data_IF_398699736466
#
_entry.id   IF_398699736466
#
_cell.length_a   1.000
_cell.length_b   1.000
_cell.length_c   1.000
_cell.angle_alpha   90.00
_cell.angle_beta   90.00
_cell.angle_gamma   90.00
#
_symmetry.space_group_name_H-M   'P 1'
#
loop_
_entity.id
_entity.type
_entity.pdbx_description
1 polymer ?
#
# COMPACT_ATOMS: atom_id res chain seq x y z
N UNK A 1 16.91 34.96 28.64
CA UNK A 1 16.11 34.55 28.33
C UNK A 1 15.95 33.19 27.84
N UNK A 2 16.16 32.07 28.52
CA UNK A 2 17.27 30.95 28.17
C UNK A 2 16.04 29.87 28.06
N UNK A 3 16.01 29.58 26.48
CA UNK A 3 14.84 28.53 25.83
C UNK A 3 14.83 27.40 26.72
N UNK A 4 14.96 26.55 27.23
CA UNK A 4 15.38 25.25 27.42
C UNK A 4 14.27 24.52 27.11
N UNK A 5 14.05 24.29 25.65
CA UNK A 5 13.10 23.59 24.56
C UNK A 5 13.74 22.38 24.87
N UNK A 6 13.60 21.44 25.90
CA UNK A 6 13.69 20.19 26.19
C UNK A 6 12.27 19.30 25.68
N UNK A 7 12.72 18.82 23.90
CA UNK A 7 11.89 18.72 23.06
C UNK A 7 11.31 17.69 23.47
N UNK A 8 9.94 18.68 23.42
CA UNK A 8 8.49 17.70 23.78
C UNK A 8 8.22 16.47 22.50
N UNK A 9 8.66 15.44 22.20
CA UNK A 9 7.57 14.74 21.49
C UNK A 9 7.28 13.92 21.95
N UNK A 10 5.50 14.05 21.89
CA UNK A 10 4.44 13.52 22.46
C UNK A 10 4.10 12.35 21.64
N UNK A 11 4.19 10.94 21.43
CA UNK A 11 4.21 9.95 20.90
C UNK A 11 4.86 9.26 20.44
N UNK A 12 6.53 9.51 20.58
CA UNK A 12 7.92 9.80 20.03
C UNK A 12 9.07 9.17 20.89
N UNK A 13 10.30 9.88 19.71
CA UNK A 13 11.25 9.76 20.66
C UNK A 13 12.59 10.90 20.02
N UNK A 14 12.58 11.76 20.87
CA UNK A 14 14.11 12.46 20.82
C UNK A 14 15.43 11.76 19.89
N UNK A 15 15.87 12.13 19.11
CA UNK A 15 16.45 11.90 17.55
C UNK A 15 17.38 12.78 17.66
N UNK A 16 18.81 12.76 17.82
CA UNK A 16 20.02 13.46 17.95
C UNK A 16 20.61 12.78 16.06
N UNK A 17 20.76 13.75 15.12
CA UNK A 17 20.70 13.27 13.93
C UNK A 17 22.76 12.93 13.67
N UNK A 18 22.78 12.00 13.17
CA UNK A 18 24.04 11.46 13.03
C UNK A 18 24.33 11.79 11.74
N UNK A 19 26.25 11.53 11.32
CA UNK A 19 26.68 11.70 9.90
C UNK A 19 26.14 10.53 9.06
N UNK A 20 25.19 10.49 8.21
CA UNK A 20 24.80 9.36 7.24
C UNK A 20 23.32 9.38 7.35
N UNK A 21 22.56 10.15 8.18
CA UNK A 21 21.19 9.78 8.63
C UNK A 21 20.87 10.78 7.23
N UNK A 22 19.53 9.67 6.72
CA UNK A 22 18.62 10.51 6.10
C UNK A 22 16.87 10.40 6.50
N UNK A 23 16.38 11.32 6.36
CA UNK A 23 14.71 11.50 6.94
C UNK A 23 14.08 9.83 6.44
N UNK A 24 14.17 9.31 5.41
CA UNK A 24 13.89 8.21 4.79
C UNK A 24 14.43 6.93 5.85
N UNK A 25 15.78 6.98 5.82
CA UNK A 25 16.29 5.81 6.49
C UNK A 25 16.09 5.92 8.37
N UNK A 26 15.82 6.84 9.10
CA UNK A 26 15.18 7.70 10.09
C UNK A 26 13.26 6.73 10.11
N UNK A 27 12.86 7.74 9.13
CA UNK A 27 11.55 7.00 8.31
C UNK A 27 11.51 5.56 8.77
N UNK A 28 11.76 4.56 8.41
CA UNK A 28 12.38 3.36 8.37
C UNK A 28 12.58 2.38 9.37
N UNK A 29 13.59 3.02 9.94
CA UNK A 29 14.27 2.85 11.06
C UNK A 29 13.04 3.14 12.61
N UNK A 30 12.62 4.02 12.46
CA UNK A 30 11.70 4.43 13.72
C UNK A 30 10.28 3.69 13.29
N UNK A 31 9.69 2.85 12.45
CA UNK A 31 8.51 2.77 12.05
C UNK A 31 7.50 3.88 11.36
N UNK A 32 8.01 4.87 11.25
CA UNK A 32 7.30 5.99 10.89
C UNK A 32 7.18 6.32 9.11
N UNK A 33 6.97 7.73 8.96
CA UNK A 33 6.86 8.40 7.99
C UNK A 33 8.05 9.78 7.84
N UNK A 34 8.65 9.99 6.67
CA UNK A 34 9.10 11.03 5.98
C UNK A 34 8.12 12.07 6.68
N UNK A 35 7.06 12.00 6.01
CA UNK A 35 5.90 13.43 6.27
C UNK A 35 5.66 13.71 7.77
N UNK A 36 5.79 12.23 8.43
CA UNK A 36 5.51 12.25 9.84
C UNK A 36 6.28 12.94 11.12
N UNK A 37 7.57 12.83 10.20
CA UNK A 37 8.78 13.44 10.48
C UNK A 37 8.83 14.89 10.71
N UNK A 38 8.79 15.62 9.31
CA UNK A 38 8.67 16.54 8.70
C UNK A 38 7.44 17.57 9.60
N UNK A 39 6.11 16.61 9.84
CA UNK A 39 5.44 17.43 10.78
C UNK A 39 5.62 17.66 11.85
N UNK A 40 6.34 16.96 12.82
CA UNK A 40 6.60 16.79 13.87
C UNK A 40 7.67 17.63 14.11
N UNK A 41 8.40 18.01 13.18
CA UNK A 41 9.44 19.39 13.41
C UNK A 41 9.33 20.61 12.60
N UNK A 42 8.69 21.39 12.50
CA UNK A 42 8.66 22.39 12.31
C UNK A 42 9.59 23.64 11.63
N UNK A 43 9.77 23.29 10.74
CA UNK A 43 11.57 24.40 9.81
C UNK A 43 12.50 23.56 9.92
N UNK A 44 12.66 21.71 10.17
CA UNK A 44 13.20 20.89 9.44
C UNK A 44 13.43 20.81 8.02
N UNK A 45 14.78 20.95 7.73
CA UNK A 45 14.47 20.97 5.73
C UNK A 45 14.87 20.07 5.92
N UNK A 46 14.16 18.98 4.76
CA UNK A 46 14.51 17.62 4.35
C UNK A 46 15.96 17.68 3.29
N UNK A 47 16.13 18.37 2.81
CA UNK A 47 17.42 18.60 2.27
C UNK A 47 18.71 18.95 3.10
N UNK A 48 18.96 19.35 3.89
CA UNK A 48 20.07 19.87 4.85
C UNK A 48 19.58 19.71 6.23
N UNK A 49 19.96 18.21 6.53
CA UNK A 49 19.61 17.81 7.86
C UNK A 49 21.19 17.90 8.67
N UNK A 50 21.35 18.88 9.43
CA UNK A 50 21.84 19.07 10.38
C UNK A 50 22.74 17.88 11.40
N UNK A 51 23.67 17.18 11.39
CA UNK A 51 24.36 16.38 12.28
C UNK A 51 24.61 17.22 13.55
N UNK A 52 24.29 16.82 14.68
CA UNK A 52 24.10 17.14 16.32
C UNK A 52 22.66 17.80 16.42
N UNK A 53 21.57 17.98 15.47
CA UNK A 53 20.46 18.51 15.65
C UNK A 53 19.77 17.22 16.55
N UNK A 54 19.11 17.94 17.19
CA UNK A 54 17.75 16.89 18.07
C UNK A 54 17.12 17.25 17.20
N UNK A 55 15.89 15.95 16.90
CA UNK A 55 14.41 16.37 16.08
C UNK A 55 13.71 15.12 16.70
N UNK A 56 12.04 15.48 16.80
CA UNK A 56 11.62 14.81 16.91
C UNK A 56 10.88 13.85 16.00
N UNK A 57 11.34 12.27 16.33
CA UNK A 57 10.70 11.09 15.48
C UNK A 57 9.27 10.39 16.13
N UNK A 58 8.40 10.90 15.64
CA UNK A 58 7.30 10.53 15.99
C UNK A 58 7.10 8.71 15.71
N UNK A 59 6.96 8.25 16.93
CA UNK A 59 6.62 6.76 16.71
C UNK A 59 5.02 6.28 16.50
N UNK A 60 4.71 6.71 15.27
CA UNK A 60 3.09 6.40 14.85
C UNK A 60 2.97 4.92 15.37
N UNK A 61 2.69 4.53 16.54
CA UNK A 61 2.25 3.17 16.69
C UNK A 61 1.59 2.52 15.69
N UNK A 62 2.01 1.62 15.21
CA UNK A 62 2.05 1.02 13.87
C UNK A 62 0.65 1.71 13.14
N UNK A 63 0.84 2.51 12.17
CA UNK A 63 -0.38 3.33 11.86
C UNK A 63 -0.35 2.03 10.65
N UNK A 64 -1.29 1.42 10.53
CA UNK A 64 -2.16 0.85 10.12
C UNK A 64 -3.26 1.65 9.70
N UNK A 65 -3.18 2.46 8.80
CA UNK A 65 -3.75 2.99 7.70
C UNK A 65 -3.39 2.12 6.65
N UNK A 66 -4.98 1.42 6.51
CA UNK A 66 -5.33 0.21 5.98
C UNK A 66 -4.99 0.84 4.58
N UNK A 67 -3.27 0.16 4.22
CA UNK A 67 -3.58 0.57 2.53
C UNK A 67 -4.65 -0.15 2.06
N UNK A 68 -5.21 0.67 1.27
CA UNK A 68 -6.42 -0.20 0.82
C UNK A 68 -5.75 -1.55 0.03
N UNK A 69 -6.62 -2.84 0.36
CA UNK A 69 -6.04 -3.83 -0.50
C UNK A 69 -5.75 -3.31 -1.85
N UNK A 70 -4.91 -4.02 -2.52
CA UNK A 70 -3.71 -4.03 -3.74
C UNK A 70 -5.33 -4.29 -4.66
N UNK A 71 -6.15 -5.55 -4.21
CA UNK A 71 -7.22 -5.79 -5.15
C UNK A 71 -8.65 -5.85 -3.87
N UNK A 72 -9.47 -4.49 -4.08
CA UNK A 72 -10.37 -4.73 -3.31
C UNK A 72 -11.49 -5.59 -3.83
N UNK A 73 -12.26 -6.15 -3.02
CA UNK A 73 -13.13 -6.93 -3.64
C UNK A 73 -12.35 -8.54 -3.66
N UNK A 74 -11.19 -9.03 -3.67
CA UNK A 74 -10.54 -9.65 -4.19
C UNK A 74 -9.12 -9.83 -4.13
N UNK A 75 -8.17 -10.87 -4.43
CA UNK A 75 -6.96 -10.96 -4.12
C UNK A 75 -6.23 -10.94 -5.37
N UNK A 76 -4.96 -10.86 -4.87
CA UNK A 76 -3.76 -11.02 -6.43
C UNK A 76 -3.56 -12.17 -6.51
N UNK A 77 -3.38 -12.15 -7.76
CA UNK A 77 -3.23 -13.87 -8.51
C UNK A 77 -2.04 -13.83 -9.18
N UNK A 78 -0.81 -14.48 -9.42
CA UNK A 78 0.41 -14.64 -10.21
C UNK A 78 0.19 -15.62 -10.95
N UNK A 79 0.04 -14.96 -12.48
CA UNK A 79 0.09 -15.67 -13.66
C UNK A 79 1.17 -16.94 -14.15
N UNK A 80 0.21 -18.29 -14.14
CA UNK A 80 1.21 -19.06 -13.95
C UNK A 80 1.26 -19.74 -15.76
N UNK A 81 2.00 -20.88 -16.08
CA UNK A 81 1.89 -20.94 -17.35
C UNK A 81 0.98 -21.99 -17.76
N UNK A 82 -0.38 -21.27 -18.98
CA UNK A 82 -1.11 -21.70 -19.24
C UNK A 82 -2.24 -21.04 -18.58
N UNK A 83 -2.33 -20.11 -18.06
CA UNK A 83 -2.84 -18.84 -17.59
C UNK A 83 -3.59 -18.42 -18.51
N UNK A 84 -5.48 -18.56 -18.55
CA UNK A 84 -5.99 -17.06 -19.49
C UNK A 84 -7.16 -17.11 -18.22
N UNK A 85 -7.50 -15.26 -18.91
CA UNK A 85 -9.21 -15.06 -18.09
C UNK A 85 -10.06 -15.80 -17.82
N UNK A 86 -9.91 -16.21 -19.32
CA UNK A 86 -11.23 -17.66 -18.65
C UNK A 86 -10.88 -18.42 -17.91
N UNK A 87 -10.07 -19.50 -18.04
CA UNK A 87 -10.04 -20.49 -17.00
C UNK A 87 -9.60 -19.76 -15.51
N UNK A 88 -8.44 -18.60 -15.55
CA UNK A 88 -9.04 -17.98 -14.36
C UNK A 88 -10.11 -17.67 -13.56
N UNK A 89 -11.08 -17.15 -14.38
CA UNK A 89 -12.55 -16.60 -14.40
C UNK A 89 -13.41 -18.06 -13.61
N UNK A 90 -13.23 -19.22 -14.85
CA UNK A 90 -13.97 -20.48 -13.98
C UNK A 90 -13.59 -20.66 -12.28
N UNK A 91 -12.32 -20.74 -12.53
CA UNK A 91 -11.41 -21.35 -11.29
C UNK A 91 -12.04 -20.49 -10.64
N UNK A 92 -11.90 -19.31 -10.37
CA UNK A 92 -12.49 -18.42 -9.27
C UNK A 92 -13.65 -18.29 -9.13
N UNK A 93 -14.79 -18.44 -10.21
CA UNK A 93 -16.11 -18.31 -9.84
C UNK A 93 -16.43 -16.67 -9.94
N UNK A 94 -15.77 -16.25 -10.91
CA UNK A 94 -15.83 -14.93 -11.69
C UNK A 94 -16.16 -14.91 -12.63
N UNK A 95 -15.99 -13.34 -13.26
CA UNK A 95 -16.64 -13.19 -14.88
C UNK A 95 -15.38 -13.09 -15.24
N UNK A 96 -14.88 -13.04 -16.75
CA UNK A 96 -13.91 -12.27 -17.46
C UNK A 96 -13.84 -11.12 -17.36
N UNK A 97 -15.19 -10.17 -17.44
CA UNK A 97 -14.95 -9.12 -17.75
C UNK A 97 -14.82 -8.22 -15.89
N UNK A 98 -15.32 -8.94 -15.26
CA UNK A 98 -14.68 -8.52 -13.98
C UNK A 98 -13.44 -8.67 -13.47
N UNK A 99 -12.63 -9.37 -14.31
CA UNK A 99 -10.87 -9.20 -14.22
C UNK A 99 -10.33 -8.52 -15.03
N UNK A 100 -10.87 -7.97 -16.21
CA UNK A 100 -10.87 -7.02 -17.16
C UNK A 100 -11.26 -6.10 -16.46
N UNK A 101 -12.09 -6.03 -15.76
CA UNK A 101 -12.90 -4.22 -15.19
C UNK A 101 -11.37 -4.21 -14.18
N UNK A 102 -11.12 -5.06 -13.17
CA UNK A 102 -10.11 -4.91 -12.06
C UNK A 102 -8.90 -5.26 -12.22
N UNK A 103 -8.14 -4.82 -13.79
CA UNK A 103 -6.58 -4.91 -13.93
C UNK A 103 -6.57 -3.68 -15.28
N UNK A 104 -7.18 -2.48 -15.36
CA UNK A 104 -6.94 -1.59 -16.30
C UNK A 104 -5.39 -1.34 -16.96
N UNK A 105 -5.47 -1.97 -18.36
CA UNK A 105 -4.10 -1.43 -18.67
C UNK A 105 -3.35 -3.11 -18.95
N UNK A 106 -3.84 -4.16 -18.27
CA UNK A 106 -3.14 -5.47 -18.96
C UNK A 106 -4.39 -5.77 -19.69
N UNK A 107 -3.57 -6.68 -21.04
CA UNK A 107 -4.09 -7.31 -21.91
C UNK A 107 -4.55 -8.74 -21.45
N UNK A 108 -5.82 -9.35 -21.93
CA UNK A 108 -5.95 -10.47 -21.91
C UNK A 108 -5.20 -11.34 -22.83
N UNK A 109 -5.31 -11.51 -23.86
CA UNK A 109 -4.67 -12.21 -24.67
C UNK A 109 -2.75 -11.90 -25.06
N UNK A 110 -2.25 -11.20 -23.64
CA UNK A 110 -0.83 -11.54 -23.79
C UNK A 110 -0.48 -11.31 -22.23
N UNK A 111 -0.62 -12.30 -21.50
CA UNK A 111 -0.73 -12.77 -19.81
C UNK A 111 0.96 -13.00 -20.02
N UNK A 112 1.42 -12.68 -18.90
CA UNK A 112 2.94 -12.89 -18.62
C UNK A 112 2.86 -13.79 -17.45
N UNK A 113 3.79 -14.75 -17.54
CA UNK A 113 4.24 -15.70 -16.08
C UNK A 113 4.92 -14.74 -15.32
N UNK A 114 4.14 -14.95 -14.06
CA UNK A 114 5.04 -13.95 -13.14
C UNK A 114 4.43 -12.65 -12.86
N UNK A 115 3.28 -12.24 -13.73
CA UNK A 115 2.79 -11.41 -13.62
C UNK A 115 1.47 -11.57 -12.31
N UNK A 116 1.92 -10.34 -11.89
CA UNK A 116 0.00 -10.06 -10.97
C UNK A 116 -0.94 -9.85 -11.53
N UNK A 117 -2.49 -10.26 -11.43
CA UNK A 117 -3.14 -9.82 -11.12
C UNK A 117 -4.18 -9.58 -10.17
N UNK A 118 -5.51 -8.75 -10.18
CA UNK A 118 -6.37 -8.73 -9.31
C UNK A 118 -7.06 -9.42 -9.11
N UNK A 119 -7.77 -10.66 -8.79
CA UNK A 119 -9.33 -11.70 -9.24
C UNK A 119 -9.83 -11.13 -8.20
N UNK A 120 -11.09 -10.20 -9.23
CA UNK A 120 -12.12 -9.86 -7.87
C UNK A 120 -12.97 -11.56 -7.73
N UNK A 121 -13.42 -11.44 -6.41
CA UNK A 121 -14.23 -12.29 -6.15
C UNK A 121 -15.91 -11.90 -5.53
N UNK A 122 -16.28 -12.60 -7.04
CA UNK A 122 -18.32 -11.14 -6.72
C UNK A 122 -18.59 -12.43 -5.29
N UNK A 123 -19.12 -11.18 -4.37
CA UNK A 123 -20.15 -11.87 -3.57
C UNK A 123 -21.05 -12.44 -4.36
N UNK A 124 -21.48 -13.84 -3.84
CA UNK A 124 -21.90 -14.61 -4.26
C UNK A 124 -23.67 -14.07 -4.34
N UNK A 125 -23.92 -13.42 -5.07
CA UNK A 125 -25.51 -13.36 -6.05
C UNK A 125 -25.96 -14.29 -6.77
N UNK A 126 -26.55 -14.92 -6.39
CA UNK A 126 -27.23 -16.45 -6.65
C UNK A 126 -27.27 -16.12 -8.59
N UNK A 127 -26.62 -16.84 -9.30
CA UNK A 127 -27.39 -16.80 -10.66
C UNK A 127 -28.47 -16.93 -11.06
N UNK A 128 -29.22 -15.98 -11.52
CA UNK A 128 -30.41 -15.86 -12.14
C UNK A 128 -30.46 -16.85 -13.27
N UNK A 129 -31.00 -17.65 -13.00
CA UNK A 129 -31.21 -18.41 -14.50
C UNK A 129 -31.68 -18.16 -15.64
N UNK A 130 -31.28 -17.63 -16.76
CA UNK A 130 -32.00 -17.66 -18.02
C UNK A 130 -33.08 -18.23 -17.98
N UNK A 131 -34.20 -17.40 -18.66
CA UNK A 131 -35.20 -17.79 -18.82
C UNK A 131 -35.45 -19.07 -20.11
N UNK A 132 -35.96 -20.21 -19.62
CA UNK A 132 -36.03 -20.95 -20.85
C UNK A 132 -36.74 -21.07 -22.13
N UNK A 133 -36.31 -20.94 -23.13
CA UNK A 133 -37.19 -20.79 -24.46
C UNK A 133 -38.28 -21.42 -24.65
N UNK A 134 -39.07 -20.90 -24.52
CA UNK A 134 -40.63 -21.29 -24.42
C UNK A 134 -40.57 -22.03 -25.95
N UNK A 135 -41.41 -23.40 -25.87
CA UNK A 135 -41.70 -23.99 -27.63
C UNK A 135 -42.87 -23.81 -27.68
#
# INVERSE_FOLDING_TARGET
MNGDYRQFCPGGTIYQIRPGDTLFFLARRFGTTVQAILAANPGLDPNNLQVGRNICIPVAGPTTTPTAPPCPGGFLYTIQAGDTYFSLAQRFNTTVAAITAANPGVNPNNLQIGQRICIPVAPTTTPTAPPCPGG
#
